data_IF_030370156273
#
_entry.id   IF_030370156273
#
_cell.length_a   1.000
_cell.length_b   1.000
_cell.length_c   1.000
_cell.angle_alpha   90.00
_cell.angle_beta   90.00
_cell.angle_gamma   90.00
#
_symmetry.space_group_name_H-M   'P 1'
#
loop_
_entity.id
_entity.type
_entity.pdbx_description
1 polymer ?
#
# COMPACT_ATOMS: atom_id res chain seq x y z
N UNK A 1 -33.27 -3.84 44.66
CA UNK A 1 -33.79 -2.90 43.20
C UNK A 1 -32.61 -2.90 42.57
N UNK A 2 -32.94 -4.21 41.61
CA UNK A 2 -31.56 -5.26 41.36
C UNK A 2 -31.57 -5.80 40.10
N UNK A 3 -31.14 -5.64 39.15
CA UNK A 3 -30.63 -6.44 37.87
C UNK A 3 -31.61 -6.07 36.65
N UNK A 4 -30.61 -5.19 36.14
CA UNK A 4 -30.95 -5.47 34.45
C UNK A 4 -29.51 -4.71 33.64
N UNK A 5 -28.69 -5.23 33.97
CA UNK A 5 -27.61 -5.38 32.52
C UNK A 5 -27.73 -6.79 31.66
N UNK A 6 -28.68 -6.72 31.06
CA UNK A 6 -28.80 -7.57 29.83
C UNK A 6 -27.60 -7.60 28.90
N UNK A 7 -26.69 -7.99 29.16
CA UNK A 7 -25.72 -8.28 27.72
C UNK A 7 -26.75 -8.87 26.79
N UNK A 8 -26.30 -8.20 25.80
CA UNK A 8 -26.77 -8.39 24.59
C UNK A 8 -26.25 -9.68 24.07
N UNK A 9 -26.51 -10.53 23.68
CA UNK A 9 -26.30 -11.59 22.76
C UNK A 9 -25.24 -11.13 21.48
N UNK A 10 -23.72 -11.49 21.69
CA UNK A 10 -22.78 -11.60 20.97
C UNK A 10 -23.73 -12.21 19.85
N UNK A 11 -23.59 -11.45 18.52
CA UNK A 11 -23.64 -12.23 16.90
C UNK A 11 -22.43 -13.19 16.99
N UNK A 12 -22.94 -14.53 16.45
CA UNK A 12 -22.04 -15.63 16.10
C UNK A 12 -21.82 -15.44 14.67
N UNK A 13 -20.34 -15.11 14.82
CA UNK A 13 -19.99 -14.83 13.41
C UNK A 13 -20.04 -15.53 12.60
N UNK A 14 -20.64 -15.36 11.12
CA UNK A 14 -20.40 -16.65 9.98
C UNK A 14 -19.18 -17.26 9.76
N UNK A 15 -19.08 -18.36 8.96
CA UNK A 15 -17.97 -18.88 8.19
C UNK A 15 -17.68 -17.89 7.27
N UNK A 16 -18.05 -17.40 6.28
CA UNK A 16 -17.08 -16.37 5.85
C UNK A 16 -16.40 -15.52 6.50
N UNK A 17 -17.33 -14.90 7.37
CA UNK A 17 -16.33 -13.32 8.56
C UNK A 17 -14.86 -14.54 9.33
N UNK A 18 -15.23 -15.45 9.48
CA UNK A 18 -13.86 -15.88 10.06
C UNK A 18 -13.15 -16.60 9.41
N UNK A 19 -13.80 -16.50 7.95
CA UNK A 19 -12.49 -16.84 6.70
C UNK A 19 -11.74 -15.23 6.67
N UNK A 20 -12.40 -14.62 6.35
CA UNK A 20 -11.95 -13.08 6.13
C UNK A 20 -10.89 -12.70 6.96
N UNK A 21 -11.12 -13.21 8.61
CA UNK A 21 -10.40 -12.90 9.70
C UNK A 21 -9.34 -13.49 10.00
N UNK A 22 -9.13 -14.70 9.48
CA UNK A 22 -7.99 -15.60 9.13
C UNK A 22 -7.10 -15.23 8.49
N UNK A 23 -7.63 -14.75 6.86
CA UNK A 23 -6.79 -14.22 6.02
C UNK A 23 -6.03 -12.94 6.47
N UNK A 24 -6.91 -12.10 6.77
CA UNK A 24 -5.97 -10.94 7.47
C UNK A 24 -5.39 -11.19 8.43
N UNK A 25 -5.83 -12.03 9.31
CA UNK A 25 -4.57 -12.32 10.34
C UNK A 25 -3.17 -12.91 10.21
N UNK A 26 -3.58 -13.74 9.33
CA UNK A 26 -2.62 -14.43 8.12
C UNK A 26 -1.29 -13.31 7.30
N UNK A 27 -2.14 -12.15 6.66
CA UNK A 27 -1.42 -11.46 5.89
C UNK A 27 -0.75 -10.51 6.78
N UNK A 28 -1.13 -10.02 7.69
CA UNK A 28 -0.16 -9.24 8.84
C UNK A 28 0.67 -9.94 9.41
N UNK A 29 0.70 -11.89 9.90
CA UNK A 29 1.82 -12.14 10.07
C UNK A 29 2.70 -12.14 9.84
N UNK A 30 2.74 -12.31 8.03
CA UNK A 30 3.73 -12.64 6.85
C UNK A 30 3.87 -11.14 6.91
N UNK A 31 3.39 -9.96 6.96
CA UNK A 31 4.19 -8.44 6.97
C UNK A 31 4.98 -8.66 7.95
N UNK A 32 4.60 -8.68 9.19
CA UNK A 32 5.36 -9.05 10.44
C UNK A 32 6.72 -10.23 10.47
N UNK A 33 6.36 -11.07 9.76
CA UNK A 33 7.94 -11.85 9.95
C UNK A 33 9.25 -11.38 8.33
N UNK A 34 8.08 -10.27 7.24
CA UNK A 34 8.95 -10.05 6.09
C UNK A 34 9.44 -8.71 6.72
N UNK A 35 8.98 -7.63 7.79
CA UNK A 35 9.22 -6.54 8.43
C UNK A 35 10.88 -6.85 9.50
N UNK A 36 11.05 -7.88 9.75
CA UNK A 36 11.55 -8.22 11.31
C UNK A 36 12.69 -9.26 10.78
N UNK A 37 12.72 -10.29 10.15
CA UNK A 37 13.12 -11.04 9.65
C UNK A 37 13.64 -11.63 8.15
N UNK A 38 12.52 -10.48 7.19
CA UNK A 38 13.43 -10.25 6.02
C UNK A 38 12.13 -11.72 5.02
N UNK A 39 12.33 -11.49 3.79
CA UNK A 39 11.53 -11.88 2.77
C UNK A 39 11.90 -14.00 2.91
N UNK A 40 13.26 -13.96 2.75
CA UNK A 40 13.64 -15.26 2.74
C UNK A 40 13.03 -15.86 4.47
N UNK A 41 12.73 -15.60 5.38
CA UNK A 41 12.39 -16.18 6.63
C UNK A 41 10.48 -16.17 6.41
N UNK A 42 10.05 -15.64 5.13
CA UNK A 42 8.64 -16.30 5.10
C UNK A 42 8.38 -17.27 4.58
N UNK A 43 8.46 -18.01 5.25
CA UNK A 43 7.92 -19.80 5.14
C UNK A 43 6.32 -20.17 5.78
N UNK A 44 5.85 -20.92 5.58
CA UNK A 44 4.59 -21.16 5.60
C UNK A 44 4.26 -21.90 7.30
N UNK A 45 5.09 -22.19 7.59
CA UNK A 45 6.07 -22.83 9.55
C UNK A 45 5.82 -21.30 10.19
N UNK A 46 6.78 -20.18 9.79
CA UNK A 46 7.02 -19.43 10.16
C UNK A 46 5.91 -18.22 10.46
N UNK A 47 4.96 -18.39 9.31
CA UNK A 47 3.95 -17.44 8.97
C UNK A 47 2.73 -18.06 10.33
N UNK A 48 2.35 -19.39 10.21
CA UNK A 48 1.43 -20.06 10.48
C UNK A 48 2.38 -19.71 12.27
N UNK A 49 2.83 -19.79 12.86
CA UNK A 49 3.55 -19.57 14.26
C UNK A 49 3.70 -18.08 14.62
N UNK A 50 3.52 -17.00 13.69
CA UNK A 50 3.80 -16.00 14.12
C UNK A 50 2.03 -15.70 14.19
N UNK A 51 1.59 -16.24 13.62
CA UNK A 51 -0.26 -15.92 13.45
C UNK A 51 -0.90 -16.30 14.29
N UNK A 52 -0.54 -17.53 14.95
CA UNK A 52 -1.04 -18.81 15.80
C UNK A 52 -1.87 -19.85 14.75
N UNK A 53 -1.56 -20.09 13.73
CA UNK A 53 -2.20 -20.59 12.83
C UNK A 53 -1.36 -22.30 12.39
N UNK A 54 -2.31 -23.03 11.93
CA UNK A 54 -1.27 -24.16 11.52
C UNK A 54 -0.68 -23.77 10.24
N UNK A 55 0.79 -24.78 9.76
CA UNK A 55 1.19 -24.41 8.72
C UNK A 55 0.28 -25.01 7.19
N UNK A 56 -0.64 -26.11 7.48
CA UNK A 56 -1.43 -26.62 6.73
C UNK A 56 -2.54 -25.43 6.56
N UNK A 57 -3.28 -24.91 7.11
CA UNK A 57 -3.72 -23.68 7.22
C UNK A 57 -3.26 -22.66 5.93
N UNK A 58 -1.95 -21.89 6.44
CA UNK A 58 -1.07 -20.85 5.08
C UNK A 58 -1.55 -21.74 4.07
N UNK A 59 -0.81 -22.89 3.96
CA UNK A 59 -0.96 -24.14 2.24
C UNK A 59 -2.12 -23.75 1.85
N UNK A 60 -3.82 -23.68 2.25
CA UNK A 60 -4.51 -24.01 2.22
C UNK A 60 -5.31 -23.21 1.79
N UNK A 61 -4.40 -21.92 2.19
CA UNK A 61 -5.44 -20.69 2.16
C UNK A 61 -4.24 -19.72 0.63
N UNK A 62 -3.35 -19.79 0.57
CA UNK A 62 -1.93 -19.56 -0.72
C UNK A 62 -2.13 -20.48 -1.30
N UNK A 63 -1.82 -21.53 -1.24
CA UNK A 63 -1.75 -22.50 -1.91
C UNK A 63 0.05 -22.40 -2.19
N UNK A 64 0.97 -21.43 -2.32
CA UNK A 64 2.20 -20.99 -2.65
C UNK A 64 2.78 -19.84 -2.25
N UNK A 65 4.28 -19.50 -2.44
CA UNK A 65 4.73 -18.41 -1.94
C UNK A 65 3.97 -17.34 -2.55
N UNK A 66 3.96 -17.33 -4.11
CA UNK A 66 3.24 -16.80 -5.22
C UNK A 66 1.93 -16.03 -4.44
N UNK A 67 0.96 -17.06 -4.37
CA UNK A 67 -0.02 -16.36 -4.02
C UNK A 67 -0.31 -15.98 -2.30
N UNK A 68 0.65 -16.44 -1.95
CA UNK A 68 0.93 -15.47 -0.09
C UNK A 68 1.62 -13.72 -0.25
N UNK A 69 2.13 -13.75 -1.66
CA UNK A 69 2.70 -12.36 -1.66
C UNK A 69 1.76 -11.46 -2.15
N UNK A 70 0.76 -11.97 -3.63
CA UNK A 70 0.07 -11.74 -4.17
C UNK A 70 -1.29 -11.20 -3.02
N UNK A 71 -1.45 -12.26 -1.91
CA UNK A 71 -2.55 -11.56 -0.75
C UNK A 71 -2.13 -10.52 0.03
N UNK A 72 -0.68 -10.45 0.13
CA UNK A 72 -0.13 -9.26 0.82
C UNK A 72 -0.27 -7.93 0.12
N UNK A 73 0.17 -7.88 -1.49
CA UNK A 73 -0.07 -7.03 -2.41
C UNK A 73 -1.43 -6.53 -2.56
N UNK A 74 -2.60 -7.37 -2.57
CA UNK A 74 -3.79 -7.14 -2.44
C UNK A 74 -4.09 -6.77 -1.09
N UNK A 75 -3.66 -6.61 -0.25
CA UNK A 75 -4.72 -6.04 1.42
C UNK A 75 -3.45 -4.77 1.46
N UNK A 76 -2.72 -4.58 1.21
CA UNK A 76 -1.66 -3.47 0.90
C UNK A 76 -2.43 -2.47 0.46
N UNK A 77 -2.73 -2.95 -0.83
CA UNK A 77 -3.89 -1.90 -2.08
C UNK A 77 -5.26 -1.63 -1.45
N UNK A 78 -5.84 -2.54 -1.18
CA UNK A 78 -6.98 -2.14 -0.49
C UNK A 78 -7.30 -1.10 0.71
N UNK A 79 -6.07 -1.21 1.67
CA UNK A 79 -5.50 -0.34 2.39
C UNK A 79 -5.15 1.13 2.19
N UNK A 80 -4.77 1.19 1.15
CA UNK A 80 -4.43 2.39 0.28
C UNK A 80 -5.52 3.03 -0.13
N UNK A 81 -6.12 2.30 -1.20
CA UNK A 81 -7.66 2.45 -1.67
C UNK A 81 -8.76 3.44 -0.72
N UNK A 82 -8.44 2.29 0.86
CA UNK A 82 -9.47 2.60 1.39
C UNK A 82 -9.40 4.04 1.89
N UNK A 83 -8.04 4.44 2.37
CA UNK A 83 -7.22 5.62 3.21
C UNK A 83 -7.37 6.52 2.06
N UNK A 84 -7.35 6.17 0.58
CA UNK A 84 -7.46 7.29 -0.23
C UNK A 84 -9.17 8.12 -0.38
N UNK A 85 -9.86 7.16 -0.24
CA UNK A 85 -11.71 7.29 0.20
C UNK A 85 -11.60 7.87 1.11
N UNK A 86 -11.35 7.55 1.88
CA UNK A 86 -11.26 8.19 3.87
C UNK A 86 -11.09 9.80 3.69
N UNK A 87 -10.44 10.25 2.68
CA UNK A 87 -9.54 11.87 2.59
C UNK A 87 -10.71 11.99 1.08
N UNK A 88 -11.88 11.52 0.76
CA UNK A 88 -12.32 11.99 -0.38
C UNK A 88 -11.28 12.42 -1.52
N UNK A 89 -10.09 11.95 -1.94
CA UNK A 89 -9.09 12.23 -2.52
C UNK A 89 -9.80 12.26 -4.18
N UNK A 90 -10.43 11.37 -4.64
CA UNK A 90 -11.06 10.89 -5.55
C UNK A 90 -11.81 12.16 -6.24
N UNK A 91 -12.57 12.68 -5.31
CA UNK A 91 -13.34 14.10 -5.27
C UNK A 91 -12.98 15.31 -5.27
N UNK A 92 -11.35 15.41 -5.19
CA UNK A 92 -10.93 16.96 -5.58
C UNK A 92 -10.60 17.27 -6.74
N UNK A 93 -10.36 18.66 -7.30
CA UNK A 93 -9.65 18.69 -8.17
C UNK A 93 -8.46 18.43 -9.07
N UNK A 94 -8.48 17.98 -10.04
CA UNK A 94 -7.05 16.70 -10.63
C UNK A 94 -5.81 17.20 -9.84
N UNK A 95 -5.10 18.58 -10.20
CA UNK A 95 -3.66 19.28 -9.45
C UNK A 95 -4.30 18.84 -7.98
N UNK A 96 -5.09 19.08 -7.02
CA UNK A 96 -5.26 18.85 -5.54
C UNK A 96 -5.32 16.91 -5.34
N UNK A 97 -5.95 16.67 -6.38
CA UNK A 97 -5.85 15.14 -5.43
C UNK A 97 -4.49 14.32 -5.68
N UNK A 98 -4.04 14.63 -6.76
CA UNK A 98 -2.26 14.07 -6.59
C UNK A 98 -1.38 14.72 -5.80
N UNK A 99 -1.74 15.56 -5.47
CA UNK A 99 -0.90 16.42 -4.42
C UNK A 99 -1.48 16.07 -2.79
N UNK A 100 -2.73 15.80 -2.87
CA UNK A 100 -2.91 15.27 -1.69
C UNK A 100 -2.88 14.04 -1.69
N UNK A 101 -3.10 13.29 -2.36
CA UNK A 101 -2.21 11.77 -2.45
C UNK A 101 -1.17 11.70 -2.36
N UNK A 102 -0.15 12.38 -2.69
CA UNK A 102 1.71 12.47 -2.63
C UNK A 102 1.95 12.78 -1.08
N UNK A 103 0.93 13.83 -0.62
CA UNK A 103 1.34 14.34 1.18
C UNK A 103 0.78 13.41 1.94
N UNK A 104 -0.31 12.84 1.48
CA UNK A 104 -0.88 11.38 2.55
C UNK A 104 -0.26 10.56 2.66
N UNK A 105 0.41 10.08 1.50
CA UNK A 105 1.26 8.57 1.09
C UNK A 105 2.69 8.83 2.18
N UNK A 106 3.51 10.50 1.62
CA UNK A 106 4.55 10.72 2.70
C UNK A 106 5.09 10.50 4.25
N UNK A 107 3.49 11.09 4.38
CA UNK A 107 3.13 11.30 6.11
C UNK A 107 3.14 9.67 6.58
N UNK A 108 2.80 8.64 6.18
CA UNK A 108 2.61 7.50 6.94
C UNK A 108 3.84 6.87 6.47
N UNK A 109 4.93 7.09 5.10
CA UNK A 109 5.82 6.42 4.69
C UNK A 109 6.95 5.23 5.94
N UNK A 110 7.15 6.72 7.21
CA UNK A 110 8.07 6.01 8.00
C UNK A 110 7.57 5.65 9.42
N UNK A 111 5.51 5.43 9.10
CA UNK A 111 4.47 4.72 10.46
C UNK A 111 3.97 3.58 10.13
N UNK A 112 4.47 2.91 8.93
CA UNK A 112 3.96 1.29 8.72
C UNK A 112 4.42 0.52 8.58
N UNK A 113 4.83 -0.39 9.07
CA UNK A 113 5.63 -1.96 8.86
C UNK A 113 5.26 -2.47 7.42
N UNK A 114 3.68 -2.27 7.14
CA UNK A 114 3.02 -2.38 5.88
C UNK A 114 3.85 -1.70 5.09
N UNK A 115 4.12 -0.59 4.89
CA UNK A 115 4.95 -0.58 3.51
C UNK A 115 6.17 -1.05 3.38
N UNK A 116 6.96 -0.82 5.15
CA UNK A 116 8.58 -1.39 4.69
C UNK A 116 8.02 -2.62 4.17
N UNK A 117 7.38 -3.83 4.67
CA UNK A 117 7.31 -5.37 3.93
C UNK A 117 6.82 -5.24 2.28
N UNK A 118 5.94 -3.93 1.67
CA UNK A 118 5.85 -4.05 0.02
C UNK A 118 7.30 -3.61 -0.60
N UNK A 119 8.03 -3.07 0.05
CA UNK A 119 9.01 -2.23 -0.37
C UNK A 119 10.33 -3.08 -0.28
N UNK A 120 10.12 -3.97 0.74
CA UNK A 120 11.02 -4.94 1.00
C UNK A 120 11.22 -6.25 -0.08
N UNK A 121 9.86 -6.41 -0.24
CA UNK A 121 9.10 -7.51 -1.27
C UNK A 121 9.63 -7.05 -2.71
N UNK A 122 9.25 -5.74 -3.00
CA UNK A 122 9.37 -5.38 -4.37
C UNK A 122 10.89 -5.02 -4.42
N UNK A 123 11.81 -5.07 -3.60
CA UNK A 123 13.20 -5.32 -3.62
C UNK A 123 13.34 -6.51 -4.08
N UNK A 124 13.09 -7.35 -3.36
CA UNK A 124 13.60 -8.80 -3.72
C UNK A 124 13.17 -9.55 -5.09
N UNK A 125 11.70 -9.27 -4.75
CA UNK A 125 10.92 -9.54 -6.72
C UNK A 125 11.79 -9.03 -7.49
N UNK A 126 12.53 -7.88 -8.04
CA UNK A 126 13.15 -7.00 -8.23
C UNK A 126 14.96 -7.82 -8.66
N UNK A 127 14.90 -8.26 -7.89
CA UNK A 127 16.59 -8.79 -7.87
C UNK A 127 16.87 -10.05 -8.02
N UNK A 128 15.67 -10.94 -7.66
CA UNK A 128 15.62 -12.93 -7.72
C UNK A 128 14.93 -12.75 -9.31
N UNK A 129 14.82 -11.52 -10.31
CA UNK A 129 13.75 -11.80 -11.45
C UNK A 129 12.97 -12.91 -11.40
N UNK A 130 11.91 -12.75 -10.39
CA UNK A 130 11.10 -13.89 -9.85
C UNK A 130 9.94 -13.38 -10.89
N UNK A 131 8.85 -14.91 -10.59
CA UNK A 131 7.39 -14.52 -11.05
C UNK A 131 6.59 -13.70 -10.07
N UNK A 132 6.75 -13.10 -8.81
CA UNK A 132 6.47 -12.00 -8.15
C UNK A 132 6.21 -10.57 -9.12
N UNK A 133 7.46 -9.94 -9.97
CA UNK A 133 7.44 -9.05 -11.00
C UNK A 133 6.09 -8.76 -11.55
N UNK A 134 5.17 -9.37 -12.17
CA UNK A 134 4.21 -9.46 -12.52
C UNK A 134 3.20 -9.01 -11.79
N UNK A 135 3.18 -9.48 -10.60
CA UNK A 135 1.93 -8.63 -9.32
C UNK A 135 3.14 -7.25 -8.86
N UNK A 136 3.42 -7.18 -9.08
CA UNK A 136 3.91 -5.79 -8.53
C UNK A 136 3.96 -4.72 -9.94
N UNK A 137 3.93 -5.16 -11.11
CA UNK A 137 4.10 -4.37 -12.63
C UNK A 137 2.18 -4.08 -12.70
N UNK A 138 1.91 -4.86 -12.50
CA UNK A 138 0.07 -4.59 -12.60
C UNK A 138 -0.43 -3.59 -11.57
N UNK A 139 0.37 -3.57 -10.00
CA UNK A 139 -0.03 -2.92 -9.03
C UNK A 139 0.51 -1.14 -9.42
N UNK A 140 1.80 -1.06 -9.93
CA UNK A 140 2.20 -0.27 -10.53
C UNK A 140 1.46 0.70 -12.00
N UNK A 141 0.88 -0.14 -12.38
CA UNK A 141 0.21 0.22 -13.80
C UNK A 141 -1.05 0.86 -13.00
N UNK A 142 -1.64 0.36 -12.32
CA UNK A 142 -3.03 0.49 -11.68
C UNK A 142 -2.83 1.67 -10.74
N UNK A 143 -1.82 2.27 -9.87
CA UNK A 143 -1.16 3.66 -9.36
C UNK A 143 -1.18 4.54 -10.73
N UNK A 144 -0.31 3.95 -11.73
CA UNK A 144 0.31 4.74 -12.78
C UNK A 144 -1.07 5.70 -13.38
N UNK A 145 -2.00 4.78 -13.53
CA UNK A 145 -3.48 5.20 -14.03
C UNK A 145 -3.97 5.99 -13.32
N UNK A 146 -4.17 5.98 -12.45
CA UNK A 146 -4.80 6.50 -11.33
C UNK A 146 -4.14 8.07 -10.93
N UNK A 147 -3.17 7.92 -11.16
CA UNK A 147 -2.26 9.76 -11.44
C UNK A 147 -2.47 10.08 -12.72
N UNK A 148 -2.52 9.46 -13.89
CA UNK A 148 -2.91 9.57 -14.77
C UNK A 148 -4.16 10.33 -15.31
N UNK A 149 -4.85 9.95 -14.85
CA UNK A 149 -6.39 10.16 -14.48
C UNK A 149 -6.54 11.76 -14.04
N UNK A 150 -6.29 11.70 -12.82
CA UNK A 150 -6.08 12.79 -11.83
C UNK A 150 -5.12 14.33 -13.12
N UNK A 151 -4.39 13.69 -13.90
CA UNK A 151 -3.30 14.50 -14.62
C UNK A 151 -4.37 14.80 -15.45
N UNK A 152 -5.00 14.02 -16.32
CA UNK A 152 -6.16 14.56 -17.88
C UNK A 152 -7.09 15.41 -16.97
N UNK A 153 -7.57 14.82 -16.04
CA UNK A 153 -8.77 16.00 -15.30
C UNK A 153 -7.95 17.30 -14.41
N UNK A 154 -7.03 17.34 -14.09
CA UNK A 154 -6.70 18.32 -14.17
C UNK A 154 -6.39 20.11 -15.26
N UNK A 155 -5.90 19.01 -16.57
CA UNK A 155 -5.84 19.88 -17.54
C UNK A 155 -7.13 20.50 -17.85
N UNK A 156 -7.89 19.47 -17.87
CA UNK A 156 -9.21 20.18 -18.65
C UNK A 156 -10.02 20.83 -17.52
N UNK A 157 -9.88 20.80 -16.48
CA UNK A 157 -9.87 21.90 -15.44
C UNK A 157 -8.63 23.05 -15.28
N UNK A 158 -7.83 23.14 -16.17
CA UNK A 158 -7.14 24.64 -16.28
C UNK A 158 -5.81 24.60 -14.82
N UNK A 159 -6.00 23.66 -14.51
CA UNK A 159 -5.68 23.80 -12.82
C UNK A 159 -3.55 23.37 -13.25
N UNK A 160 -3.71 22.43 -14.63
CA UNK A 160 -2.29 21.48 -14.94
C UNK A 160 -1.91 22.11 -16.33
N UNK A 161 -0.68 22.60 -16.56
CA UNK A 161 -0.28 23.21 -17.93
C UNK A 161 -0.52 22.12 -18.88
N UNK A 162 -0.71 22.57 -19.95
CA UNK A 162 -1.56 22.17 -21.12
C UNK A 162 -0.39 21.24 -21.87
N UNK A 163 0.86 21.47 -22.08
CA UNK A 163 2.02 20.56 -22.55
C UNK A 163 2.35 19.66 -21.75
N UNK A 164 2.49 19.25 -20.69
CA UNK A 164 2.72 18.19 -19.93
C UNK A 164 2.03 16.85 -20.32
N UNK A 165 2.59 16.04 -20.40
CA UNK A 165 2.06 14.60 -21.01
C UNK A 165 1.94 14.29 -19.96
N UNK A 166 0.50 12.93 -19.75
CA UNK A 166 -0.21 12.90 -18.68
C UNK A 166 0.05 11.13 -18.11
N UNK A 167 1.02 10.37 -19.19
CA UNK A 167 1.55 9.31 -19.00
C UNK A 167 3.05 9.56 -18.38
N UNK A 168 3.50 10.18 -19.03
CA UNK A 168 5.24 10.29 -18.12
C UNK A 168 5.14 11.05 -16.83
N UNK A 169 4.10 11.95 -16.82
CA UNK A 169 4.04 12.53 -15.58
C UNK A 169 3.51 11.97 -14.29
N UNK A 170 2.89 11.30 -14.44
CA UNK A 170 2.32 10.02 -13.74
C UNK A 170 3.40 8.39 -13.69
N UNK A 171 3.90 8.46 -14.66
CA UNK A 171 5.20 8.05 -14.32
C UNK A 171 6.01 8.26 -13.09
N UNK A 172 6.76 9.70 -13.28
CA UNK A 172 7.45 10.41 -12.48
C UNK A 172 7.22 10.69 -11.53
N UNK A 173 5.94 10.81 -11.11
CA UNK A 173 5.36 11.33 -9.63
C UNK A 173 5.60 9.74 -8.76
N UNK A 174 5.36 8.85 -9.75
CA UNK A 174 5.37 7.35 -8.93
C UNK A 174 6.66 6.99 -8.75
N UNK A 175 7.88 7.55 -9.51
CA UNK A 175 9.15 7.03 -9.43
C UNK A 175 9.68 7.76 -8.41
N UNK A 176 9.21 8.88 -8.01
CA UNK A 176 9.52 9.70 -6.73
C UNK A 176 9.11 9.22 -5.80
N UNK A 177 7.89 8.88 -5.37
CA UNK A 177 7.08 8.11 -4.58
C UNK A 177 8.24 7.05 -3.98
N UNK A 178 8.80 6.25 -5.04
CA UNK A 178 9.30 4.70 -4.98
C UNK A 178 10.93 4.97 -4.65
N UNK A 179 11.35 6.35 -5.19
CA UNK A 179 12.77 6.59 -4.99
C UNK A 179 12.70 6.65 -3.11
N UNK A 180 11.83 7.75 -2.88
CA UNK A 180 11.83 8.24 -1.31
C UNK A 180 11.79 7.44 -0.15
N UNK A 181 10.78 6.42 -0.87
CA UNK A 181 10.24 5.18 -0.06
C UNK A 181 11.50 4.03 0.01
N UNK A 182 12.10 4.17 -0.90
CA UNK A 182 13.71 3.51 -0.89
C UNK A 182 14.70 3.82 -0.26
N UNK A 183 14.77 5.43 0.03
CA UNK A 183 15.80 6.29 0.72
C UNK A 183 15.53 6.04 1.70
N UNK A 184 14.15 5.94 2.57
CA UNK A 184 13.39 5.61 4.03
C UNK A 184 13.85 4.30 4.05
N UNK A 185 13.87 3.29 3.57
CA UNK A 185 14.20 2.11 3.81
C UNK A 185 15.81 1.59 3.91
N UNK A 186 16.60 2.36 3.40
CA UNK A 186 18.17 2.72 3.76
C UNK A 186 18.50 3.44 5.43
N UNK A 187 18.15 4.68 5.14
CA UNK A 187 18.26 5.07 6.57
C UNK A 187 16.43 5.61 7.18
N UNK A 188 16.13 4.17 7.96
CA UNK A 188 15.11 4.89 8.86
C UNK A 188 14.70 6.14 9.82
N UNK A 189 16.24 6.71 9.79
CA UNK A 189 16.26 7.65 10.68
C UNK A 189 16.14 8.80 9.73
N UNK A 190 16.10 9.24 8.51
CA UNK A 190 15.43 10.25 7.83
C UNK A 190 14.22 10.59 8.13
N UNK A 191 14.65 12.15 7.91
CA UNK A 191 13.06 13.24 8.11
C UNK A 191 12.76 13.19 6.71
N UNK A 192 11.44 12.49 7.07
CA UNK A 192 10.56 13.07 5.54
C UNK A 192 10.16 14.18 5.69
N UNK A 193 9.87 15.06 6.53
CA UNK A 193 9.32 15.97 6.32
C UNK A 193 9.51 16.97 5.90
N UNK A 194 10.53 17.76 5.62
CA UNK A 194 11.45 18.21 4.71
C UNK A 194 11.47 17.96 3.14
N UNK A 195 11.30 16.50 3.24
CA UNK A 195 11.71 15.82 1.38
C UNK A 195 9.60 16.11 1.21
N UNK A 196 9.16 15.73 2.25
CA UNK A 196 7.47 16.07 2.07
C UNK A 196 7.28 17.44 1.13
N UNK A 197 7.65 18.37 2.01
CA UNK A 197 7.72 19.60 1.49
C UNK A 197 8.24 20.43 0.28
N UNK A 198 9.27 19.11 0.05
CA UNK A 198 9.84 19.86 -1.24
C UNK A 198 9.27 19.16 -2.46
N UNK A 199 8.62 17.78 -1.85
CA UNK A 199 8.16 17.11 -3.49
C UNK A 199 6.83 17.62 -3.58
N UNK A 200 5.89 18.02 -2.55
CA UNK A 200 4.90 19.23 -2.62
C UNK A 200 5.28 20.12 -3.47
N UNK A 201 5.99 21.19 -3.54
CA UNK A 201 6.57 22.38 -4.32
C UNK A 201 6.76 22.10 -5.57
N UNK A 202 7.97 21.06 -5.57
CA UNK A 202 8.85 20.75 -6.37
C UNK A 202 7.75 20.13 -7.90
N UNK A 203 6.10 19.16 -7.40
CA UNK A 203 5.44 19.09 -7.92
C UNK A 203 4.05 20.24 -8.93
N UNK A 204 3.91 21.06 -7.49
CA UNK A 204 2.83 21.99 -8.08
C UNK A 204 3.85 23.18 -8.74
N UNK A 205 5.20 23.30 -8.51
CA UNK A 205 5.85 24.28 -9.57
C UNK A 205 6.19 23.75 -11.07
N UNK A 206 6.25 22.37 -11.04
CA UNK A 206 5.98 21.69 -11.82
C UNK A 206 5.11 22.09 -13.24
N UNK A 207 3.60 21.19 -12.39
CA UNK A 207 2.63 20.72 -12.91
C UNK A 207 1.96 22.34 -13.29
N UNK A 208 1.68 23.38 -12.67
CA UNK A 208 0.54 24.27 -12.45
C UNK A 208 0.81 25.30 -13.33
N UNK A 209 -0.54 25.42 -13.88
CA UNK A 209 -0.73 26.84 -14.85
C UNK A 209 0.11 27.89 -14.61
#
# INVERSE_FOLDING_TARGET
MDDALRTLPQRRRTQAERRDESERGLVKAVIAVVSEEGVSAATFEAIGRRGGYSRGLVGQRFGSKLGLIEAVIAYLHDGTDAFAKGHSVDSLQGLEALLTYVDLYLQRLTRLDEVQAYFRLLSWAVADISAFRSAFAAEHERIRERFEGWIVRGKAEGQIRPDLDPSAAALMVGSQLLGVSMQVLIDPKMKVDPIRTTCLETLRRAFAV
#
